data_IF_787279721252
#
_entry.id   IF_787279721252
#
_cell.length_a   1.000
_cell.length_b   1.000
_cell.length_c   1.000
_cell.angle_alpha   90.00
_cell.angle_beta   90.00
_cell.angle_gamma   90.00
#
_symmetry.space_group_name_H-M   'P 1'
#
loop_
_entity.id
_entity.type
_entity.pdbx_description
1 polymer ?
#
# COMPACT_ATOMS: atom_id res chain seq x y z
N UNK A 1 10.13 -3.31 68.95
CA UNK A 1 10.02 -2.02 67.85
C UNK A 1 9.02 -2.79 66.70
N UNK A 2 7.44 -2.30 66.97
CA UNK A 2 6.58 -2.76 66.24
C UNK A 2 5.53 -1.34 66.30
N UNK A 3 5.82 -0.39 64.85
CA UNK A 3 4.74 0.67 64.93
C UNK A 3 3.65 0.22 63.86
N UNK A 4 2.29 0.27 64.58
CA UNK A 4 1.10 0.09 63.72
C UNK A 4 0.69 1.62 63.21
N UNK A 5 0.79 1.35 61.69
CA UNK A 5 0.83 2.68 61.08
C UNK A 5 -0.79 1.90 60.68
N UNK A 6 -1.92 2.47 61.68
CA UNK A 6 -3.27 3.22 61.17
C UNK A 6 -3.61 4.07 60.15
N UNK A 7 -3.31 3.86 58.99
CA UNK A 7 -3.54 5.08 58.03
C UNK A 7 -5.35 5.69 58.13
N UNK A 8 -5.12 6.43 58.57
CA UNK A 8 -6.73 7.39 58.89
C UNK A 8 -7.38 8.09 57.95
N UNK A 9 -7.90 7.43 57.21
CA UNK A 9 -8.93 7.84 55.58
C UNK A 9 -9.36 8.53 55.99
N UNK A 10 -9.43 9.54 54.63
CA UNK A 10 -9.61 11.01 54.64
C UNK A 10 -11.26 10.63 54.73
N UNK A 11 -11.45 12.06 55.62
CA UNK A 11 -12.87 12.17 55.79
C UNK A 11 -13.87 12.30 54.90
N UNK A 12 -14.82 11.30 54.62
CA UNK A 12 -15.70 11.34 53.16
C UNK A 12 -16.29 12.57 52.73
N UNK A 13 -16.42 12.80 52.05
CA UNK A 13 -16.42 14.04 51.58
C UNK A 13 -18.15 14.12 51.53
N UNK A 14 -19.10 15.28 51.95
CA UNK A 14 -20.51 15.31 51.78
C UNK A 14 -20.76 15.26 50.58
N UNK A 15 -21.76 13.84 50.07
CA UNK A 15 -21.84 13.41 49.13
C UNK A 15 -23.29 14.55 48.42
N UNK A 16 -22.75 15.74 47.69
CA UNK A 16 -23.65 16.99 47.08
C UNK A 16 -24.85 15.95 46.33
N UNK A 17 -26.07 16.23 46.56
CA UNK A 17 -27.01 15.34 46.11
C UNK A 17 -27.09 15.44 44.91
N UNK A 18 -26.87 14.38 43.71
CA UNK A 18 -27.33 14.35 42.39
C UNK A 18 -28.33 15.21 41.72
N UNK A 19 -28.69 16.45 41.35
CA UNK A 19 -29.57 16.97 40.70
C UNK A 19 -29.02 16.61 39.04
N UNK A 20 -30.23 15.56 39.05
CA UNK A 20 -30.58 15.40 37.25
C UNK A 20 -30.95 17.16 36.61
N UNK A 21 -29.99 17.32 36.07
CA UNK A 21 -30.16 18.36 34.97
C UNK A 21 -31.08 17.89 33.68
N UNK A 22 -32.49 18.08 33.56
CA UNK A 22 -32.85 17.80 32.36
C UNK A 22 -32.17 18.60 31.23
N UNK A 23 -31.30 17.63 30.24
CA UNK A 23 -30.86 17.76 29.23
C UNK A 23 -31.67 18.19 28.34
N UNK A 24 -30.90 19.81 28.15
CA UNK A 24 -32.15 20.84 27.44
C UNK A 24 -31.85 20.46 25.79
N UNK A 25 -33.26 20.02 24.78
CA UNK A 25 -33.27 19.50 23.88
C UNK A 25 -31.81 20.65 23.06
N UNK A 26 -31.11 19.80 22.28
CA UNK A 26 -30.03 20.60 21.65
C UNK A 26 -30.82 21.48 20.28
N UNK A 27 -30.85 22.91 19.87
CA UNK A 27 -31.39 23.19 19.31
C UNK A 27 -30.62 22.77 17.73
N UNK A 28 -31.40 22.05 16.82
CA UNK A 28 -30.95 21.68 15.74
C UNK A 28 -30.16 22.56 14.92
N UNK A 29 -30.96 24.23 15.30
CA UNK A 29 -30.58 24.86 14.27
C UNK A 29 -29.09 25.44 14.86
N UNK A 30 -28.81 25.00 15.99
CA UNK A 30 -27.38 25.41 16.68
C UNK A 30 -26.08 24.60 16.27
N UNK A 31 -26.70 23.14 15.68
CA UNK A 31 -25.95 22.30 15.14
C UNK A 31 -25.91 22.44 13.60
N UNK A 32 -26.62 22.90 13.10
CA UNK A 32 -26.37 23.77 11.39
C UNK A 32 -25.48 24.51 11.48
N UNK A 33 -25.47 25.70 12.94
CA UNK A 33 -25.06 26.63 12.47
C UNK A 33 -23.22 26.63 13.07
N UNK A 34 -23.19 25.43 13.89
CA UNK A 34 -21.88 24.92 14.47
C UNK A 34 -21.29 24.58 13.39
N UNK A 35 -21.84 23.67 11.88
CA UNK A 35 -20.98 23.07 10.85
C UNK A 35 -20.59 23.82 10.52
N UNK A 36 -18.72 24.21 10.34
CA UNK A 36 -18.09 24.87 9.42
C UNK A 36 -18.47 24.98 8.52
N UNK A 37 -18.79 25.61 7.81
CA UNK A 37 -19.07 25.44 6.19
C UNK A 37 -17.91 25.50 5.42
N UNK A 38 -16.94 24.37 5.49
CA UNK A 38 -15.63 24.09 5.09
C UNK A 38 -15.84 23.53 3.56
N UNK A 39 -16.41 24.54 2.71
CA UNK A 39 -16.32 24.47 1.26
C UNK A 39 -16.78 22.62 0.89
N UNK A 40 -18.33 23.01 0.19
CA UNK A 40 -18.84 21.98 -0.24
C UNK A 40 -18.80 22.01 -1.88
N UNK A 41 -17.26 22.09 -2.17
CA UNK A 41 -16.94 21.77 -3.55
C UNK A 41 -16.75 20.15 -3.64
N UNK A 42 -17.53 19.43 -4.98
CA UNK A 42 -17.69 17.95 -4.92
C UNK A 42 -16.66 17.38 -4.56
N UNK A 43 -16.38 16.07 -3.93
CA UNK A 43 -15.27 15.75 -3.75
C UNK A 43 -14.38 15.24 -4.59
N UNK A 44 -14.68 15.33 -6.33
CA UNK A 44 -13.77 14.84 -7.03
C UNK A 44 -12.95 16.27 -7.41
N UNK A 45 -13.60 17.46 -7.38
CA UNK A 45 -12.95 18.91 -7.69
C UNK A 45 -11.80 19.27 -6.75
N UNK A 46 -11.95 18.74 -5.24
CA UNK A 46 -10.86 19.02 -4.35
C UNK A 46 -9.98 18.32 -4.64
N UNK A 47 -10.16 17.24 -5.09
CA UNK A 47 -8.76 15.83 -5.18
C UNK A 47 -8.42 16.25 -6.67
N UNK A 48 -8.77 16.50 -7.31
CA UNK A 48 -8.64 17.31 -8.74
C UNK A 48 -7.65 18.75 -8.24
N UNK A 49 -8.22 19.36 -7.84
CA UNK A 49 -7.41 20.56 -7.16
C UNK A 49 -5.98 20.52 -6.45
N UNK A 50 -5.93 19.23 -5.50
CA UNK A 50 -4.97 18.83 -4.91
C UNK A 50 -3.71 18.08 -5.75
N UNK A 51 -4.33 17.18 -6.72
CA UNK A 51 -3.46 16.79 -8.02
C UNK A 51 -3.00 18.10 -8.65
N UNK A 52 -3.57 19.30 -8.77
CA UNK A 52 -2.72 19.83 -9.99
C UNK A 52 -1.81 20.65 -9.29
N UNK A 53 -2.36 21.37 -7.49
CA UNK A 53 -1.68 21.76 -6.85
C UNK A 53 -0.37 21.03 -6.58
N UNK A 54 -0.36 19.55 -6.11
CA UNK A 54 0.76 18.86 -6.79
C UNK A 54 1.54 18.78 -7.97
N UNK A 55 0.95 18.71 -9.11
CA UNK A 55 2.17 19.19 -10.29
C UNK A 55 2.44 20.32 -10.72
N UNK A 56 1.79 21.15 -10.22
CA UNK A 56 2.32 22.87 -9.91
C UNK A 56 3.37 22.58 -9.28
N UNK A 57 3.21 22.23 -7.49
CA UNK A 57 4.75 22.07 -6.86
C UNK A 57 5.75 21.36 -7.41
N UNK A 58 5.30 20.26 -7.84
CA UNK A 58 6.44 19.72 -9.00
C UNK A 58 6.96 20.00 -10.15
N UNK A 59 6.77 20.81 -10.31
CA UNK A 59 6.71 21.51 -12.57
C UNK A 59 8.05 22.95 -11.44
N UNK A 60 7.49 23.02 -10.25
CA UNK A 60 8.06 24.69 -9.96
C UNK A 60 9.74 23.79 -9.13
N UNK A 61 9.50 22.92 -8.41
CA UNK A 61 10.45 21.89 -7.85
C UNK A 61 11.37 21.38 -9.01
N UNK A 62 10.97 20.95 -10.37
CA UNK A 62 11.82 20.51 -11.33
C UNK A 62 12.28 21.58 -12.07
N UNK A 63 11.87 22.96 -12.25
CA UNK A 63 12.59 24.03 -12.58
C UNK A 63 13.36 25.19 -12.03
N UNK A 64 13.29 25.33 -10.62
CA UNK A 64 14.28 25.90 -9.52
C UNK A 64 15.65 25.11 -9.46
N UNK A 65 15.36 23.54 -9.65
CA UNK A 65 17.09 22.88 -9.51
C UNK A 65 17.79 23.06 -10.57
N UNK A 66 17.38 22.95 -11.84
CA UNK A 66 17.58 23.79 -12.77
C UNK A 66 19.03 22.24 -13.49
N UNK A 67 19.79 22.23 -12.81
CA UNK A 67 20.68 21.33 -13.32
C UNK A 67 20.20 19.89 -13.93
N UNK A 68 20.89 19.58 -15.46
CA UNK A 68 21.36 18.68 -15.72
C UNK A 68 20.73 17.28 -15.23
N UNK A 69 21.08 16.61 -13.65
CA UNK A 69 20.77 16.05 -13.23
C UNK A 69 19.82 15.60 -12.62
N UNK A 70 18.67 16.78 -12.87
CA UNK A 70 17.12 16.88 -12.45
C UNK A 70 16.76 15.65 -13.23
N UNK A 71 15.13 14.98 -12.44
CA UNK A 71 14.60 14.43 -12.90
C UNK A 71 13.58 14.95 -13.91
N UNK A 72 12.64 14.64 -14.95
CA UNK A 72 12.55 15.47 -16.10
C UNK A 72 10.85 16.45 -15.26
N UNK A 73 10.46 17.37 -16.09
CA UNK A 73 9.65 18.38 -15.76
C UNK A 73 8.20 17.16 -15.60
N UNK A 74 7.15 17.37 -14.79
CA UNK A 74 5.83 17.11 -15.54
C UNK A 74 5.14 16.99 -16.70
N UNK A 75 5.66 18.41 -17.57
CA UNK A 75 5.65 18.24 -18.89
C UNK A 75 6.10 18.09 -19.80
N UNK A 76 7.41 17.76 -19.32
CA UNK A 76 8.64 16.52 -20.17
C UNK A 76 8.14 15.20 -20.36
N UNK A 77 7.41 14.24 -19.10
CA UNK A 77 7.07 13.35 -18.35
C UNK A 77 5.90 13.11 -19.33
N UNK A 78 4.67 14.35 -19.64
CA UNK A 78 3.86 13.90 -20.22
C UNK A 78 3.41 14.20 -22.15
N UNK A 79 4.48 14.92 -22.00
CA UNK A 79 5.06 14.75 -23.23
C UNK A 79 5.85 13.90 -24.27
N UNK A 80 6.30 13.35 -23.53
CA UNK A 80 7.17 11.82 -23.85
C UNK A 80 6.32 11.20 -24.03
N UNK A 81 5.19 10.63 -23.05
CA UNK A 81 4.04 9.55 -22.85
C UNK A 81 3.74 9.74 -24.16
N UNK A 82 2.96 11.12 -24.60
CA UNK A 82 2.40 10.86 -25.19
C UNK A 82 2.81 11.65 -26.71
N UNK A 83 4.23 11.57 -27.16
CA UNK A 83 4.70 10.92 -28.39
C UNK A 83 5.52 9.56 -28.32
N UNK A 84 5.46 8.83 -26.95
CA UNK A 84 5.33 7.34 -27.04
C UNK A 84 4.37 6.57 -27.39
N UNK A 85 3.56 7.06 -27.17
CA UNK A 85 1.43 6.49 -27.84
C UNK A 85 1.18 6.74 -29.14
N UNK A 86 1.60 7.99 -29.41
CA UNK A 86 1.39 8.23 -31.04
C UNK A 86 2.74 7.89 -31.94
N UNK A 87 3.91 7.47 -31.30
CA UNK A 87 5.04 6.41 -32.22
C UNK A 87 4.70 4.99 -31.79
N UNK A 88 3.55 4.80 -31.16
CA UNK A 88 3.67 3.05 -30.92
C UNK A 88 4.69 2.29 -30.28
N UNK A 89 6.39 3.36 -29.80
CA UNK A 89 7.26 2.71 -29.05
C UNK A 89 6.73 1.95 -28.20
N UNK A 90 5.67 3.15 -27.18
CA UNK A 90 5.65 2.11 -25.93
C UNK A 90 4.61 1.10 -25.50
N UNK A 91 3.76 0.91 -26.95
CA UNK A 91 2.96 0.12 -27.04
C UNK A 91 3.34 -0.85 -27.08
N UNK A 92 4.66 -1.29 -28.10
CA UNK A 92 5.38 -2.28 -28.36
C UNK A 92 6.42 -2.60 -27.48
N UNK A 93 6.96 -1.59 -26.75
CA UNK A 93 7.74 -2.04 -25.38
C UNK A 93 6.98 -2.88 -24.54
N UNK A 94 5.63 -2.03 -24.40
CA UNK A 94 4.46 -3.00 -23.33
C UNK A 94 4.45 -4.54 -23.91
N UNK A 95 3.99 -4.25 -24.91
CA UNK A 95 3.86 -5.54 -25.72
C UNK A 95 5.06 -6.93 -25.98
N UNK A 96 6.36 -6.10 -25.92
CA UNK A 96 7.35 -7.00 -26.04
C UNK A 96 7.69 -7.70 -24.56
N UNK A 97 7.33 -6.75 -23.08
CA UNK A 97 6.85 -7.37 -22.34
C UNK A 97 6.22 -8.28 -21.83
N UNK A 98 5.01 -7.79 -22.23
CA UNK A 98 3.86 -8.80 -21.80
C UNK A 98 4.53 -10.65 -22.52
N UNK A 99 4.38 -10.27 -23.90
CA UNK A 99 5.22 -11.19 -24.19
C UNK A 99 6.23 -11.97 -23.79
N UNK A 100 7.17 -11.87 -23.59
CA UNK A 100 7.90 -12.68 -22.13
C UNK A 100 7.47 -13.25 -21.11
N UNK A 101 6.68 -12.60 -20.61
CA UNK A 101 6.11 -12.32 -19.19
C UNK A 101 4.70 -13.81 -19.56
N UNK A 102 4.37 -14.12 -20.47
CA UNK A 102 3.03 -15.00 -20.96
C UNK A 102 3.99 -16.02 -21.72
N UNK A 103 4.72 -16.11 -22.21
CA UNK A 103 5.76 -16.80 -22.56
C UNK A 103 6.65 -17.84 -21.15
N UNK A 104 7.30 -17.01 -20.27
CA UNK A 104 7.36 -17.21 -18.69
C UNK A 104 6.12 -18.12 -17.75
N UNK A 105 4.91 -17.47 -18.07
CA UNK A 105 3.69 -18.50 -17.19
C UNK A 105 3.36 -19.37 -17.96
N UNK A 106 3.46 -19.58 -19.72
CA UNK A 106 3.51 -20.81 -20.09
C UNK A 106 4.11 -21.98 -20.21
N UNK A 107 5.87 -21.48 -19.91
CA UNK A 107 6.56 -22.39 -20.01
C UNK A 107 6.45 -23.16 -18.09
N UNK A 108 6.29 -21.89 -17.31
CA UNK A 108 6.24 -22.14 -16.03
C UNK A 108 4.94 -23.41 -15.62
N UNK A 109 4.20 -23.16 -15.83
CA UNK A 109 2.76 -23.97 -16.00
C UNK A 109 2.89 -25.25 -16.38
N UNK A 110 3.75 -25.35 -17.76
CA UNK A 110 3.95 -26.77 -18.35
C UNK A 110 4.68 -27.77 -17.65
N UNK A 111 6.24 -26.69 -17.65
CA UNK A 111 7.29 -27.37 -16.23
C UNK A 111 6.50 -27.89 -14.94
N UNK A 112 5.54 -27.10 -14.42
CA UNK A 112 4.85 -27.41 -13.26
C UNK A 112 4.00 -28.62 -13.34
N UNK A 113 3.32 -28.56 -13.99
CA UNK A 113 2.01 -29.37 -14.63
C UNK A 113 2.67 -31.10 -14.89
N UNK A 114 4.09 -30.69 -16.20
CA UNK A 114 4.86 -32.16 -16.46
C UNK A 114 5.48 -32.24 -14.81
N UNK A 115 6.04 -31.87 -13.88
CA UNK A 115 6.59 -32.46 -12.83
C UNK A 115 5.56 -32.63 -11.59
N UNK A 116 4.45 -32.11 -11.90
CA UNK A 116 3.13 -32.87 -10.87
C UNK A 116 2.75 -34.04 -11.51
N UNK A 117 3.01 -34.20 -12.58
CA UNK A 117 2.46 -35.61 -12.89
C UNK A 117 3.38 -36.80 -12.98
N UNK A 118 4.96 -36.51 -12.55
CA UNK A 118 5.70 -37.52 -12.69
C UNK A 118 5.45 -37.53 -10.60
N UNK A 119 6.18 -38.88 -10.78
CA UNK A 119 6.50 -38.99 -9.02
C UNK A 119 7.65 -38.08 -8.49
N UNK A 120 8.91 -37.84 -9.03
CA UNK A 120 10.35 -37.79 -8.72
C UNK A 120 9.80 -35.65 -8.97
N UNK A 121 9.06 -35.52 -9.85
CA UNK A 121 8.51 -33.88 -9.96
C UNK A 121 7.73 -33.98 -8.63
N UNK A 122 7.07 -34.27 -8.55
CA UNK A 122 6.14 -34.36 -7.04
C UNK A 122 7.11 -34.20 -6.03
N UNK A 123 8.03 -35.12 -5.78
CA UNK A 123 8.74 -35.02 -4.39
C UNK A 123 9.38 -33.60 -4.25
N UNK A 124 10.08 -32.79 -5.41
CA UNK A 124 11.05 -31.94 -5.68
C UNK A 124 10.07 -30.79 -5.57
N UNK A 125 9.08 -30.59 -6.29
CA UNK A 125 8.32 -29.57 -6.20
C UNK A 125 7.86 -29.28 -4.50
N UNK A 126 7.18 -30.66 -4.00
CA UNK A 126 7.26 -30.67 -2.41
C UNK A 126 8.57 -30.00 -1.55
N UNK A 127 9.36 -30.46 -1.72
CA UNK A 127 10.86 -30.11 -0.64
C UNK A 127 11.17 -28.61 -1.54
N UNK A 128 11.04 -28.00 -2.64
CA UNK A 128 11.02 -26.40 -3.21
C UNK A 128 10.52 -25.92 -2.15
N UNK A 129 8.73 -26.31 -2.30
CA UNK A 129 7.59 -25.29 -2.25
C UNK A 129 7.50 -25.04 -0.36
N UNK A 130 8.10 -26.55 0.30
CA UNK A 130 8.33 -26.60 2.09
C UNK A 130 9.17 -25.34 2.36
N UNK A 131 10.62 -25.21 1.08
CA UNK A 131 12.13 -24.53 1.43
C UNK A 131 11.20 -22.77 0.94
N UNK A 132 10.16 -22.73 0.12
CA UNK A 132 9.94 -21.05 -0.37
C UNK A 132 8.78 -20.85 1.01
N UNK A 133 8.15 -21.47 1.51
CA UNK A 133 6.71 -21.19 2.59
C UNK A 133 7.40 -20.50 3.21
N UNK A 134 8.30 -20.82 4.42
CA UNK A 134 8.93 -19.62 4.95
C UNK A 134 9.54 -18.70 4.53
N UNK A 135 9.57 -18.37 3.77
CA UNK A 135 10.79 -16.87 3.29
C UNK A 135 10.19 -16.23 3.33
N UNK A 136 10.06 -15.06 3.83
CA UNK A 136 9.18 -13.61 3.61
C UNK A 136 9.87 -13.07 3.03
N UNK A 137 8.84 -12.31 1.85
CA UNK A 137 9.47 -11.30 0.35
C UNK A 137 10.27 -10.87 0.97
N UNK A 138 10.65 -10.01 2.00
CA UNK A 138 11.63 -9.30 2.53
C UNK A 138 13.19 -9.59 2.76
N UNK A 139 13.49 -11.51 3.22
CA UNK A 139 14.55 -11.93 2.76
C UNK A 139 15.03 -11.91 2.05
N UNK A 140 14.04 -11.90 0.54
CA UNK A 140 14.52 -11.95 -1.04
C UNK A 140 15.30 -11.20 -1.67
N UNK A 141 15.07 -10.10 -0.92
CA UNK A 141 15.49 -8.28 -1.56
C UNK A 141 16.88 -7.96 -1.87
N UNK A 142 17.63 -8.71 -0.79
CA UNK A 142 19.32 -9.02 -0.84
C UNK A 142 19.68 -10.08 -1.76
N UNK A 143 19.39 -11.20 -1.60
CA UNK A 143 19.44 -12.20 -2.51
C UNK A 143 19.48 -12.17 -4.43
N UNK A 144 18.60 -11.39 -4.31
CA UNK A 144 18.07 -10.83 -5.64
C UNK A 144 18.67 -9.90 -6.16
N UNK A 145 19.14 -8.63 -5.23
CA UNK A 145 20.32 -8.14 -5.72
C UNK A 145 21.90 -8.31 -5.49
N UNK A 146 22.64 -9.80 -4.97
CA UNK A 146 23.29 -10.47 -5.03
C UNK A 146 23.30 -11.27 -6.90
N UNK A 147 22.36 -11.83 -6.99
CA UNK A 147 22.51 -12.50 -8.61
C UNK A 147 22.26 -12.10 -9.90
N UNK A 148 21.18 -10.59 -9.31
CA UNK A 148 20.78 -9.96 -10.96
C UNK A 148 21.62 -8.83 -10.91
N UNK A 149 21.97 -8.26 -9.46
CA UNK A 149 22.72 -7.02 -9.61
C UNK A 149 21.77 -5.63 -9.37
N UNK A 150 21.91 -4.35 -9.90
CA UNK A 150 20.98 -3.41 -10.29
C UNK A 150 20.51 -3.65 -11.48
N UNK A 151 20.73 -4.95 -12.44
CA UNK A 151 19.93 -4.32 -13.86
C UNK A 151 18.49 -4.89 -13.45
N UNK A 152 18.12 -4.99 -14.83
CA UNK A 152 16.24 -5.11 -15.31
C UNK A 152 15.90 -6.00 -14.39
N UNK A 153 17.30 -7.29 -13.93
CA UNK A 153 16.50 -8.46 -13.04
C UNK A 153 16.14 -8.76 -12.16
N UNK A 154 16.93 -7.49 -11.31
CA UNK A 154 16.29 -7.49 -10.27
C UNK A 154 15.03 -6.95 -10.11
N UNK A 155 15.07 -5.34 -10.94
CA UNK A 155 13.79 -4.56 -11.18
C UNK A 155 12.37 -5.51 -11.17
N UNK A 156 12.53 -6.37 -12.34
CA UNK A 156 11.68 -7.78 -11.82
C UNK A 156 11.36 -8.86 -11.43
N UNK A 157 12.44 -9.18 -10.59
CA UNK A 157 12.35 -9.93 -9.25
C UNK A 157 11.29 -9.30 -8.55
N UNK A 158 12.31 -7.98 -7.80
CA UNK A 158 11.36 -6.76 -6.84
C UNK A 158 10.14 -6.31 -7.36
N UNK A 159 9.45 -6.29 -8.72
CA UNK A 159 8.27 -6.41 -8.87
C UNK A 159 7.19 -6.99 -8.65
N UNK A 160 7.83 -8.30 -9.22
CA UNK A 160 6.83 -9.50 -8.81
C UNK A 160 6.78 -9.50 -7.88
N UNK A 161 7.72 -9.74 -6.64
CA UNK A 161 7.71 -9.70 -5.45
C UNK A 161 6.67 -8.60 -4.53
N UNK A 162 7.18 -7.09 -5.08
CA UNK A 162 5.76 -6.34 -4.74
C UNK A 162 4.68 -6.49 -4.98
N UNK A 163 4.11 -7.11 -6.12
CA UNK A 163 2.91 -7.47 -6.66
C UNK A 163 2.39 -8.50 -6.29
N UNK A 164 2.99 -9.43 -5.93
CA UNK A 164 2.98 -10.54 -5.27
C UNK A 164 2.53 -10.56 -3.58
N UNK A 165 2.97 -9.80 -2.76
CA UNK A 165 3.36 -9.28 -1.71
C UNK A 165 1.62 -8.08 -1.40
N UNK A 166 1.40 -7.12 -2.62
CA UNK A 166 0.71 -6.26 -2.22
C UNK A 166 -0.81 -6.76 -2.84
N UNK A 167 -1.03 -7.98 -3.71
CA UNK A 167 -1.88 -8.89 -4.17
C UNK A 167 -2.80 -9.97 -3.19
N UNK A 168 -1.59 -10.24 -2.08
CA UNK A 168 -2.27 -11.43 -1.11
C UNK A 168 -2.51 -10.60 0.02
N UNK A 169 -1.68 -9.40 0.42
CA UNK A 169 -2.33 -8.69 1.13
C UNK A 169 -3.44 -7.70 0.84
N UNK A 170 -3.89 -7.22 -0.15
CA UNK A 170 -5.23 -6.97 -0.47
C UNK A 170 -6.69 -7.86 -0.86
N UNK A 171 -6.14 -9.27 -1.10
CA UNK A 171 -7.04 -10.50 -0.77
C UNK A 171 -7.37 -10.46 0.26
N UNK A 172 -6.39 -10.97 1.12
CA UNK A 172 -6.53 -11.56 2.14
C UNK A 172 -6.79 -10.80 3.46
N UNK A 173 -6.70 -9.19 3.46
CA UNK A 173 -7.04 -8.93 4.54
C UNK A 173 -8.37 -8.58 4.53
N UNK A 174 -9.06 -7.80 4.11
CA UNK A 174 -10.72 -8.44 3.36
C UNK A 174 -11.36 -9.34 3.74
N UNK A 175 -11.15 -10.91 3.45
CA UNK A 175 -11.31 -12.46 3.72
C UNK A 175 -11.20 -12.20 5.20
N UNK A 176 -10.32 -12.32 5.55
CA UNK A 176 -9.81 -12.74 6.96
C UNK A 176 -10.63 -11.73 8.26
N UNK A 177 -11.08 -10.59 7.96
CA UNK A 177 -11.85 -9.95 8.43
C UNK A 177 -13.40 -10.27 7.99
N UNK A 178 -13.48 -10.70 7.19
CA UNK A 178 -14.81 -11.20 7.00
C UNK A 178 -15.34 -12.38 7.59
N UNK A 179 -14.01 -13.52 7.85
CA UNK A 179 -14.15 -14.62 8.74
C UNK A 179 -14.36 -14.65 10.13
N UNK A 180 -14.05 -13.22 10.73
CA UNK A 180 -14.25 -12.89 12.40
C UNK A 180 -13.81 -14.31 13.35
N UNK A 181 -12.11 -14.34 12.79
CA UNK A 181 -11.37 -15.24 13.46
C UNK A 181 -10.25 -14.60 14.00
N UNK A 182 -10.53 -12.81 14.78
CA UNK A 182 -9.87 -12.39 15.93
C UNK A 182 -10.79 -12.82 17.21
N UNK A 183 -10.19 -13.82 17.92
CA UNK A 183 -10.12 -13.51 18.98
C UNK A 183 -8.96 -13.60 19.58
#
# INVERSE_FOLDING_TARGET
MSRSNTVALPPILPVRPEYHVALQPLDPALIAAATPARWQAPPWLRKALGLVVLVAVWEIAARVVGDDLMPPSALQTARAFYDGLLSGELLRRVGTSLRVLALGVVLAFVLTALAASTRWGRDVLGTLTAMFNPLPAIALLPRALLWFGLDTGSLVFVLGLLVEGVVFRTIEQPTVRGWGMQR
#
